data_IF_430052701131
#
_entry.id   IF_430052701131
#
_cell.length_a   1.000
_cell.length_b   1.000
_cell.length_c   1.000
_cell.angle_alpha   90.00
_cell.angle_beta   90.00
_cell.angle_gamma   90.00
#
_symmetry.space_group_name_H-M   'P 1'
#
loop_
_entity.id
_entity.type
_entity.pdbx_description
1 polymer ?
#
# COMPACT_ATOMS: atom_id res chain seq x y z
N UNK A 1 2.52 -26.68 -12.45
CA UNK A 1 1.11 -26.50 -13.07
C UNK A 1 1.52 -25.68 -14.04
N UNK A 2 1.36 -26.98 -15.92
CA UNK A 2 1.28 -27.25 -17.17
C UNK A 2 1.15 -25.53 -17.91
N UNK A 3 1.45 -24.65 -18.63
CA UNK A 3 1.49 -23.45 -19.01
C UNK A 3 1.00 -22.30 -17.87
N UNK A 4 1.72 -21.93 -17.02
CA UNK A 4 1.84 -20.73 -16.13
C UNK A 4 3.07 -20.07 -17.07
N UNK A 5 3.35 -18.99 -17.58
CA UNK A 5 4.15 -17.95 -17.76
C UNK A 5 4.10 -17.11 -17.09
N UNK A 6 5.26 -16.02 -16.49
CA UNK A 6 5.79 -15.44 -16.11
C UNK A 6 7.17 -14.76 -16.41
N UNK A 7 6.94 -13.46 -17.23
CA UNK A 7 7.99 -13.05 -17.66
C UNK A 7 8.54 -11.56 -16.69
N UNK A 8 9.19 -11.14 -16.51
CA UNK A 8 10.09 -9.86 -15.87
C UNK A 8 11.07 -9.17 -16.67
N UNK A 9 11.02 -7.89 -16.66
CA UNK A 9 12.02 -7.31 -17.10
C UNK A 9 12.58 -5.73 -16.63
N UNK A 10 13.61 -5.44 -15.99
CA UNK A 10 14.04 -3.90 -15.86
C UNK A 10 15.69 -3.39 -16.89
N UNK A 11 15.10 -2.30 -16.97
CA UNK A 11 16.24 -1.82 -17.73
C UNK A 11 16.65 -0.34 -16.69
N UNK A 12 18.28 -0.34 -16.48
CA UNK A 12 18.72 1.22 -15.49
C UNK A 12 19.56 1.30 -16.59
N UNK A 13 18.96 2.85 -16.86
CA UNK A 13 20.36 4.17 -16.93
C UNK A 13 20.54 4.99 -15.71
N UNK A 14 21.55 5.60 -16.05
CA UNK A 14 22.14 6.16 -14.86
C UNK A 14 23.33 7.25 -15.65
N UNK A 15 22.57 8.47 -15.19
CA UNK A 15 23.73 9.65 -15.68
C UNK A 15 23.65 10.49 -14.94
N UNK A 16 25.29 11.18 -14.89
CA UNK A 16 25.95 11.76 -13.76
C UNK A 16 25.58 13.79 -14.30
N UNK A 17 24.63 14.22 -12.95
CA UNK A 17 24.16 15.69 -13.39
C UNK A 17 24.98 16.29 -11.71
N UNK A 18 25.59 17.24 -11.78
CA UNK A 18 26.02 17.92 -10.88
C UNK A 18 26.39 17.20 -9.53
N UNK A 19 27.20 16.55 -9.52
CA UNK A 19 27.79 15.94 -8.58
C UNK A 19 27.46 14.59 -8.06
N UNK A 20 26.06 13.96 -8.45
CA UNK A 20 25.16 12.98 -8.19
C UNK A 20 24.59 12.38 -9.41
N UNK A 21 23.79 11.04 -9.54
CA UNK A 21 23.05 10.48 -10.87
C UNK A 21 21.71 10.61 -10.68
N UNK A 22 21.27 11.13 -11.62
CA UNK A 22 19.51 11.12 -12.43
C UNK A 22 19.66 9.48 -12.37
N UNK A 23 18.43 8.72 -11.74
CA UNK A 23 18.74 7.33 -12.54
C UNK A 23 17.22 7.17 -13.33
N UNK A 24 17.20 6.44 -14.30
CA UNK A 24 16.17 6.11 -14.92
C UNK A 24 16.22 4.45 -15.11
N UNK A 25 14.67 3.76 -14.50
CA UNK A 25 14.10 2.77 -14.41
C UNK A 25 13.38 2.34 -15.19
N UNK A 26 12.95 1.48 -16.52
CA UNK A 26 12.34 0.88 -17.37
C UNK A 26 11.54 -0.50 -16.30
N UNK A 27 11.08 -0.65 -16.53
CA UNK A 27 10.65 -2.04 -16.10
C UNK A 27 9.25 -2.39 -16.60
N UNK A 28 8.52 -3.73 -17.19
CA UNK A 28 8.05 -4.96 -17.31
C UNK A 28 7.62 -6.28 -17.18
N UNK A 29 6.62 -6.51 -16.66
CA UNK A 29 6.29 -7.76 -15.90
C UNK A 29 5.15 -8.28 -17.31
N UNK A 30 4.64 -9.60 -17.81
CA UNK A 30 3.83 -10.15 -17.98
C UNK A 30 3.41 -11.49 -17.31
N UNK A 31 2.34 -11.91 -16.79
CA UNK A 31 1.82 -12.72 -15.94
C UNK A 31 0.88 -13.14 -16.36
N UNK A 32 0.45 -14.96 -16.85
CA UNK A 32 -0.52 -15.44 -17.12
C UNK A 32 -0.67 -16.66 -16.37
N UNK A 33 -1.84 -17.08 -16.01
CA UNK A 33 -1.14 -17.85 -14.89
C UNK A 33 -2.99 -18.58 -14.19
N UNK A 34 -3.19 -19.80 -13.94
CA UNK A 34 -4.17 -20.69 -13.66
C UNK A 34 -5.06 -19.55 -12.64
N UNK A 35 -6.70 -19.56 -12.41
CA UNK A 35 -7.09 -19.05 -11.09
C UNK A 35 -6.67 -20.06 -10.20
N UNK A 36 -6.60 -19.51 -8.67
CA UNK A 36 -6.21 -19.88 -7.39
C UNK A 36 -7.50 -21.22 -7.50
N UNK A 37 -6.81 -22.24 -6.55
CA UNK A 37 -7.59 -23.52 -6.50
C UNK A 37 -9.14 -23.18 -5.96
N UNK A 38 -8.83 -22.53 -4.78
CA UNK A 38 -9.81 -22.33 -3.85
C UNK A 38 -10.97 -21.55 -4.61
N UNK A 39 -10.58 -20.69 -5.33
CA UNK A 39 -11.36 -20.09 -6.30
C UNK A 39 -12.09 -20.90 -7.67
N UNK A 40 -11.88 -21.52 -7.80
CA UNK A 40 -12.49 -22.65 -8.52
C UNK A 40 -13.32 -23.47 -7.83
N UNK A 41 -12.79 -24.22 -6.92
CA UNK A 41 -13.53 -25.29 -6.07
C UNK A 41 -13.46 -25.10 -4.46
N UNK A 42 -14.49 -24.97 -3.93
CA UNK A 42 -14.61 -24.54 -2.33
C UNK A 42 -15.95 -25.01 -1.94
N UNK A 43 -16.02 -26.04 -0.77
CA UNK A 43 -16.62 -26.85 0.05
C UNK A 43 -16.55 -26.78 1.51
N UNK A 44 -17.66 -25.42 1.53
CA UNK A 44 -17.49 -25.58 3.62
C UNK A 44 -19.12 -25.34 3.74
N UNK A 45 -19.78 -25.11 4.94
CA UNK A 45 -20.93 -24.88 5.98
C UNK A 45 -22.24 -23.77 5.01
N UNK A 46 -21.30 -22.54 4.41
CA UNK A 46 -21.66 -21.94 4.49
C UNK A 46 -21.47 -21.24 3.05
N UNK A 47 -20.20 -21.83 1.94
CA UNK A 47 -20.36 -21.61 0.65
C UNK A 47 -19.55 -22.83 -0.29
N UNK A 48 -20.37 -22.86 -1.01
CA UNK A 48 -19.94 -23.58 -1.92
C UNK A 48 -20.10 -23.39 -3.52
N UNK A 49 -18.93 -23.78 -4.11
CA UNK A 49 -19.02 -23.50 -5.68
C UNK A 49 -17.99 -24.42 -6.29
N UNK A 50 -18.43 -24.46 -7.69
CA UNK A 50 -17.33 -25.02 -8.49
C UNK A 50 -17.42 -24.35 -9.86
N UNK A 51 -16.56 -23.61 -9.99
CA UNK A 51 -16.23 -22.64 -10.89
C UNK A 51 -15.33 -23.05 -12.15
N UNK A 52 -15.48 -22.79 -13.19
CA UNK A 52 -14.49 -23.06 -14.47
C UNK A 52 -13.81 -21.96 -15.20
N UNK A 53 -12.70 -21.25 -14.01
CA UNK A 53 -12.40 -19.73 -14.26
C UNK A 53 -11.09 -20.22 -15.70
N UNK A 54 -11.16 -19.54 -16.65
CA UNK A 54 -9.87 -19.28 -17.48
C UNK A 54 -9.02 -18.06 -16.60
N UNK A 55 -7.42 -18.49 -17.13
CA UNK A 55 -6.19 -17.80 -16.90
C UNK A 55 -6.46 -16.59 -16.78
N UNK A 56 -5.82 -15.99 -15.51
CA UNK A 56 -5.85 -14.95 -15.27
C UNK A 56 -4.46 -13.94 -16.16
N UNK A 57 -4.74 -12.67 -17.10
CA UNK A 57 -3.45 -11.85 -17.61
C UNK A 57 -3.47 -11.03 -17.27
N UNK A 58 -1.85 -10.40 -16.77
CA UNK A 58 -1.60 -9.54 -16.36
C UNK A 58 -0.39 -8.94 -17.03
N UNK A 59 -0.35 -8.17 -17.84
CA UNK A 59 0.45 -7.38 -17.95
C UNK A 59 0.65 -5.79 -17.70
N UNK A 60 1.96 -5.51 -16.97
CA UNK A 60 2.24 -4.46 -16.32
C UNK A 60 3.79 -3.83 -17.07
N UNK A 61 3.35 -2.52 -17.40
CA UNK A 61 4.61 -1.59 -17.55
C UNK A 61 4.93 -0.36 -17.05
N UNK A 62 5.90 0.40 -16.85
CA UNK A 62 6.23 1.60 -16.10
C UNK A 62 7.41 2.13 -15.75
N UNK A 63 7.75 3.02 -15.51
CA UNK A 63 9.31 3.87 -15.59
C UNK A 63 9.40 4.42 -13.74
N UNK A 64 10.80 4.60 -14.07
CA UNK A 64 10.79 5.15 -12.32
C UNK A 64 11.97 6.17 -13.24
N UNK A 65 11.80 7.66 -12.24
CA UNK A 65 13.08 8.94 -12.29
C UNK A 65 13.33 9.03 -10.85
N UNK A 66 14.24 8.82 -10.89
CA UNK A 66 15.17 9.07 -9.33
C UNK A 66 16.01 10.32 -9.75
N UNK A 67 15.91 11.44 -8.42
CA UNK A 67 16.71 12.31 -8.42
C UNK A 67 17.18 12.40 -7.08
N UNK A 68 18.49 11.83 -6.54
CA UNK A 68 18.64 11.63 -5.50
C UNK A 68 19.40 12.87 -4.56
N UNK A 69 19.79 13.96 -5.40
CA UNK A 69 20.02 15.15 -5.01
C UNK A 69 18.85 15.87 -4.46
N UNK A 70 17.50 16.09 -5.13
CA UNK A 70 16.70 16.70 -4.82
C UNK A 70 15.50 15.66 -3.37
N UNK A 71 16.74 14.62 -3.73
CA UNK A 71 14.82 13.26 -2.65
C UNK A 71 13.94 13.24 -3.58
N UNK A 72 13.83 13.04 -4.39
CA UNK A 72 12.52 12.94 -5.27
C UNK A 72 12.49 11.97 -6.29
N UNK A 73 11.70 11.04 -6.42
CA UNK A 73 11.52 9.65 -6.80
C UNK A 73 9.96 9.46 -7.34
N UNK A 74 10.03 10.08 -9.16
CA UNK A 74 8.58 9.40 -9.42
C UNK A 74 8.04 8.11 -10.36
N UNK A 75 7.45 7.93 -10.00
CA UNK A 75 7.16 6.40 -10.91
C UNK A 75 5.79 6.44 -11.27
N UNK A 76 5.73 5.93 -12.43
CA UNK A 76 4.25 5.75 -13.41
C UNK A 76 4.19 4.66 -13.62
N UNK A 77 3.35 3.80 -13.65
CA UNK A 77 2.59 2.84 -14.19
C UNK A 77 1.21 2.34 -14.94
N UNK A 78 1.22 1.44 -15.29
CA UNK A 78 -0.07 0.82 -16.00
C UNK A 78 -0.19 -0.61 -15.89
N UNK A 79 -1.29 -0.81 -15.74
CA UNK A 79 -1.18 -2.42 -15.74
C UNK A 79 -2.46 -2.50 -16.56
N UNK A 80 -2.68 -3.43 -17.02
CA UNK A 80 -4.06 -4.32 -18.18
C UNK A 80 -3.96 -5.66 -17.31
N UNK A 81 -5.48 -6.26 -16.62
CA UNK A 81 -5.67 -6.89 -16.34
C UNK A 81 -6.75 -7.42 -16.63
N UNK A 82 -6.20 -9.21 -17.13
CA UNK A 82 -8.01 -9.76 -18.31
C UNK A 82 -7.95 -10.87 -17.28
N UNK A 83 -8.91 -10.77 -17.25
CA UNK A 83 -10.04 -12.01 -16.31
C UNK A 83 -9.80 -12.13 -14.67
N UNK A 84 -9.68 -10.85 -14.56
CA UNK A 84 -9.14 -10.68 -13.08
C UNK A 84 -10.76 -11.25 -12.35
N UNK A 85 -10.31 -12.09 -11.02
CA UNK A 85 -11.15 -12.65 -10.48
C UNK A 85 -10.80 -11.96 -8.81
N UNK A 86 -12.26 -11.61 -8.49
CA UNK A 86 -12.79 -10.49 -7.11
C UNK A 86 -13.91 -11.52 -6.52
N UNK A 87 -13.96 -11.17 -5.16
CA UNK A 87 -15.03 -11.87 -4.86
C UNK A 87 -15.87 -10.66 -4.49
N UNK A 88 -17.25 -11.52 -4.79
CA UNK A 88 -18.75 -10.16 -5.15
C UNK A 88 -18.81 -10.30 -3.34
N UNK A 89 -19.83 -8.88 -3.77
CA UNK A 89 -20.67 -9.12 -2.25
C UNK A 89 -21.62 -10.13 -1.69
N UNK A 90 -21.76 -10.83 -2.35
CA UNK A 90 -22.52 -12.10 -1.68
C UNK A 90 -21.30 -13.32 -1.08
N UNK A 91 -20.00 -13.02 -1.12
CA UNK A 91 -18.81 -13.56 -0.94
C UNK A 91 -18.58 -14.72 -1.51
N UNK A 92 -19.11 -14.59 -2.90
CA UNK A 92 -18.45 -15.87 -4.02
C UNK A 92 -17.76 -15.09 -5.29
N UNK A 93 -16.44 -15.83 -5.36
CA UNK A 93 -15.86 -15.31 -6.43
C UNK A 93 -16.41 -15.17 -7.60
N UNK A 94 -15.74 -14.13 -8.41
CA UNK A 94 -16.29 -14.24 -9.87
C UNK A 94 -15.08 -13.73 -11.17
N UNK A 95 -14.64 -14.24 -11.85
CA UNK A 95 -14.25 -13.61 -12.88
C UNK A 95 -14.45 -12.64 -13.73
N UNK A 96 -14.17 -11.47 -14.08
CA UNK A 96 -14.64 -10.43 -15.04
C UNK A 96 -14.09 -10.74 -16.39
N UNK A 97 -15.10 -10.51 -17.42
CA UNK A 97 -14.64 -11.15 -18.74
C UNK A 97 -13.92 -10.48 -19.55
N UNK A 98 -13.79 -9.28 -19.27
CA UNK A 98 -13.01 -7.88 -20.01
C UNK A 98 -11.42 -7.78 -19.63
N UNK A 99 -11.29 -6.73 -19.48
CA UNK A 99 -9.92 -6.06 -19.38
C UNK A 99 -10.25 -5.12 -17.98
N UNK A 100 -9.43 -4.98 -17.23
CA UNK A 100 -9.30 -3.83 -16.30
C UNK A 100 -8.10 -2.94 -16.42
N UNK A 101 -8.23 -1.89 -16.61
CA UNK A 101 -6.82 -1.03 -16.60
C UNK A 101 -6.49 -0.41 -15.61
N UNK A 102 -5.13 0.05 -15.02
CA UNK A 102 -5.12 1.03 -13.43
C UNK A 102 -3.82 1.23 -13.74
N UNK A 103 -3.99 2.59 -14.19
CA UNK A 103 -3.19 3.75 -14.03
C UNK A 103 -2.47 4.16 -12.71
N UNK A 104 -1.41 3.92 -12.35
CA UNK A 104 -0.77 4.83 -11.08
C UNK A 104 0.66 5.76 -10.93
N UNK A 105 0.31 6.74 -10.44
CA UNK A 105 1.50 7.77 -10.42
C UNK A 105 1.53 7.89 -9.08
N UNK A 106 3.53 7.46 -8.50
CA UNK A 106 4.04 7.82 -7.27
C UNK A 106 4.97 8.66 -7.12
N UNK A 107 4.78 9.64 -6.20
CA UNK A 107 5.81 10.91 -5.94
C UNK A 107 6.12 10.28 -4.54
N UNK A 108 7.54 10.13 -4.37
CA UNK A 108 8.51 10.23 -3.27
C UNK A 108 8.78 11.64 -3.12
N UNK A 109 8.96 12.08 -2.06
CA UNK A 109 9.68 13.20 -1.94
C UNK A 109 10.12 13.59 -0.40
N UNK A 110 11.68 13.79 0.02
CA UNK A 110 12.19 13.44 1.05
C UNK A 110 12.81 15.12 0.81
N UNK A 111 12.69 15.31 1.81
CA UNK A 111 13.18 16.99 2.31
C UNK A 111 14.11 17.12 3.63
N UNK A 112 15.26 17.21 3.76
CA UNK A 112 16.24 17.21 4.89
C UNK A 112 16.90 18.64 5.02
N UNK A 113 16.80 18.90 6.12
CA UNK A 113 17.15 20.14 6.88
C UNK A 113 17.84 19.91 8.15
N UNK A 114 19.34 19.95 7.66
CA UNK A 114 20.05 19.37 9.37
C UNK A 114 19.59 18.09 9.77
N UNK A 115 18.89 18.39 11.01
CA UNK A 115 18.55 17.44 11.63
C UNK A 115 17.01 16.91 11.46
N UNK A 116 16.17 17.58 10.81
CA UNK A 116 14.92 17.66 10.53
C UNK A 116 14.59 16.97 9.10
N UNK A 117 14.24 15.92 9.43
CA UNK A 117 13.59 15.26 7.95
C UNK A 117 11.81 15.30 7.53
N UNK A 118 11.53 15.56 6.71
CA UNK A 118 10.02 15.63 6.18
C UNK A 118 10.08 14.52 4.57
N UNK A 119 9.55 13.31 5.03
CA UNK A 119 9.38 12.23 4.16
C UNK A 119 7.73 12.16 3.72
N UNK A 120 8.09 12.50 2.02
CA UNK A 120 6.31 12.91 1.48
C UNK A 120 6.46 11.60 0.54
N UNK A 121 5.48 11.15 0.52
CA UNK A 121 4.82 9.86 -0.60
C UNK A 121 3.39 10.06 -0.89
N UNK A 122 3.21 10.29 -2.65
CA UNK A 122 1.68 10.97 -3.04
C UNK A 122 1.46 9.63 -4.06
N UNK A 123 0.20 9.03 -3.98
CA UNK A 123 0.31 8.46 -5.13
C UNK A 123 -1.45 8.83 -5.82
N UNK A 124 -1.95 9.19 -6.97
CA UNK A 124 -2.75 8.92 -7.51
C UNK A 124 -2.61 7.91 -8.32
N UNK A 125 -3.81 7.45 -8.41
CA UNK A 125 -4.31 6.16 -9.16
C UNK A 125 -6.18 6.34 -9.56
N UNK A 126 -5.99 5.30 -10.48
CA UNK A 126 -7.41 5.02 -11.42
C UNK A 126 -7.84 4.14 -11.78
N UNK A 127 -8.68 3.38 -11.81
CA UNK A 127 -9.08 2.28 -12.64
C UNK A 127 -10.18 2.12 -14.05
N UNK A 128 -10.06 1.60 -14.59
CA UNK A 128 -11.30 1.65 -15.74
C UNK A 128 -12.38 0.49 -15.18
N UNK A 129 -12.78 0.31 -14.41
CA UNK A 129 -13.64 -0.49 -13.72
C UNK A 129 -13.58 -0.27 -12.37
N UNK A 130 -14.02 0.08 -11.53
CA UNK A 130 -14.21 0.54 -9.48
C UNK A 130 -14.84 -0.60 -9.14
N UNK A 131 -15.86 -1.18 -9.65
CA UNK A 131 -16.81 -2.53 -9.22
C UNK A 131 -16.07 -3.57 -9.51
N UNK A 132 -14.90 -3.68 -10.25
CA UNK A 132 -13.85 -4.68 -10.06
C UNK A 132 -12.47 -4.97 -9.33
N UNK A 133 -12.23 -3.28 -9.67
CA UNK A 133 -10.95 -3.13 -8.65
C UNK A 133 -11.13 -1.99 -8.09
N UNK A 134 -11.65 -1.97 -6.88
CA UNK A 134 -11.85 -0.65 -6.10
C UNK A 134 -10.65 0.00 -5.32
N UNK A 135 -10.22 1.30 -6.06
CA UNK A 135 -8.92 1.64 -5.46
C UNK A 135 -9.43 3.39 -5.01
N UNK A 136 -8.86 3.65 -4.02
CA UNK A 136 -8.51 5.31 -3.81
C UNK A 136 -7.77 6.04 -4.71
N UNK A 137 -8.40 7.30 -5.02
CA UNK A 137 -7.94 7.95 -6.29
C UNK A 137 -6.35 8.93 -5.50
N UNK A 138 -6.75 9.26 -4.48
CA UNK A 138 -5.19 9.60 -3.77
C UNK A 138 -5.06 9.17 -2.55
N UNK A 139 -3.84 8.77 -2.46
CA UNK A 139 -3.44 8.06 -1.15
C UNK A 139 -2.00 9.39 -0.74
N UNK A 140 -2.12 9.52 0.18
CA UNK A 140 -0.68 10.65 1.02
C UNK A 140 -0.49 9.89 2.37
N UNK A 141 0.96 9.96 2.27
CA UNK A 141 1.88 9.52 3.76
C UNK A 141 2.92 10.53 3.55
N UNK A 142 2.62 10.97 4.61
CA UNK A 142 3.97 11.93 5.42
C UNK A 142 4.01 11.67 6.51
N UNK A 143 5.69 12.06 6.65
CA UNK A 143 6.22 11.79 8.21
C UNK A 143 7.37 12.86 8.59
N UNK A 144 7.34 13.82 9.13
CA UNK A 144 8.08 14.52 9.89
C UNK A 144 8.60 14.29 10.65
N UNK A 145 10.06 14.00 10.78
CA UNK A 145 10.85 14.14 12.22
C UNK A 145 12.23 14.40 12.51
N UNK A 146 12.36 14.39 13.63
CA UNK A 146 13.99 15.22 14.49
C UNK A 146 14.83 14.19 14.75
N UNK A 147 15.62 14.30 13.86
CA UNK A 147 17.13 12.83 14.37
C UNK A 147 17.87 13.37 15.40
N UNK A 148 18.43 13.25 16.34
CA UNK A 148 19.09 13.56 17.15
C UNK A 148 20.18 12.73 18.03
N UNK A 149 20.73 13.01 18.54
CA UNK A 149 21.76 12.21 19.75
C UNK A 149 21.74 13.21 20.84
N UNK A 150 22.02 12.01 21.93
CA UNK A 150 22.17 12.63 23.51
C UNK A 150 23.04 11.46 23.62
N UNK A 151 24.23 11.89 24.11
CA UNK A 151 25.41 10.86 24.22
C UNK A 151 25.68 10.01 23.43
N UNK A 152 25.41 8.44 24.04
CA UNK A 152 25.03 7.35 23.37
C UNK A 152 23.66 6.93 22.22
N UNK A 153 22.82 7.75 23.10
CA UNK A 153 21.43 7.35 22.60
C UNK A 153 20.92 8.27 21.36
N UNK A 154 20.75 7.35 19.98
CA UNK A 154 20.26 7.69 18.95
C UNK A 154 18.91 7.47 18.92
N UNK A 155 18.07 9.37 18.97
CA UNK A 155 16.89 9.50 18.86
C UNK A 155 16.23 10.18 18.03
N UNK A 156 14.91 8.97 17.56
CA UNK A 156 14.21 9.80 16.33
C UNK A 156 12.56 10.06 17.02
N UNK A 157 12.54 11.33 16.81
CA UNK A 157 10.48 11.97 17.50
C UNK A 157 10.06 12.12 16.31
N UNK A 158 9.02 12.01 16.01
CA UNK A 158 8.32 12.20 14.96
C UNK A 158 6.81 11.77 15.18
N UNK A 159 6.10 12.63 13.98
CA UNK A 159 4.63 12.95 13.57
C UNK A 159 4.42 12.07 12.04
N UNK A 160 3.77 10.83 12.02
CA UNK A 160 3.17 10.43 10.72
C UNK A 160 1.85 10.46 10.02
N UNK A 161 1.51 10.82 9.26
CA UNK A 161 0.10 10.49 8.69
C UNK A 161 0.01 9.92 7.49
N UNK A 162 -1.73 9.37 7.58
CA UNK A 162 -1.76 8.51 6.90
C UNK A 162 -3.28 8.97 6.23
N UNK A 163 -3.24 9.08 4.79
CA UNK A 163 -4.34 9.75 4.32
C UNK A 163 -5.19 9.16 3.01
N UNK A 164 -6.32 9.01 2.98
CA UNK A 164 -6.31 8.56 1.18
C UNK A 164 -8.33 9.04 1.52
N UNK A 165 -8.26 9.27 -0.01
CA UNK A 165 -9.40 9.71 -0.72
C UNK A 165 -10.52 8.79 -0.61
N UNK A 166 -12.20 8.89 -0.43
CA UNK A 166 -13.14 7.81 0.21
C UNK A 166 -13.33 7.12 -1.38
N UNK A 167 -13.14 5.93 -0.96
CA UNK A 167 -13.74 5.09 -2.33
C UNK A 167 -14.88 4.03 -1.46
N UNK A 168 -14.96 2.69 -2.43
CA UNK A 168 -16.20 1.69 -2.34
C UNK A 168 -14.76 0.95 -1.40
N UNK A 169 -14.42 0.79 -0.03
CA UNK A 169 -13.47 -0.24 0.12
C UNK A 169 -13.88 -1.63 0.10
N UNK A 170 -13.40 -2.58 0.37
CA UNK A 170 -14.12 -4.60 0.11
C UNK A 170 -14.28 -4.77 1.14
N UNK A 171 -15.18 -4.74 1.59
CA UNK A 171 -15.85 -5.77 3.28
C UNK A 171 -14.98 -7.10 3.36
N UNK A 172 -15.23 -7.57 4.62
CA UNK A 172 -14.42 -8.90 4.88
C UNK A 172 -15.22 -9.79 5.34
N UNK A 173 -15.61 -10.55 4.31
CA UNK A 173 -16.17 -12.43 4.71
C UNK A 173 -15.62 -13.09 5.34
N UNK A 174 -15.59 -13.23 6.64
CA UNK A 174 -14.68 -13.81 7.76
C UNK A 174 -15.13 -15.70 7.32
N UNK A 175 -15.63 -16.07 6.78
CA UNK A 175 -15.80 -17.74 6.66
C UNK A 175 -15.25 -18.04 5.04
N UNK A 176 -15.15 -17.22 4.45
CA UNK A 176 -13.91 -17.72 3.33
C UNK A 176 -12.74 -16.55 3.36
N UNK A 177 -12.52 -16.28 3.94
CA UNK A 177 -11.12 -15.38 4.72
C UNK A 177 -10.75 -14.49 3.57
N UNK A 178 -11.96 -13.31 2.96
CA UNK A 178 -11.62 -12.91 1.47
C UNK A 178 -12.29 -11.58 1.74
N UNK A 179 -11.59 -10.77 0.85
CA UNK A 179 -12.21 -9.35 0.78
C UNK A 179 -12.92 -9.35 -0.38
N UNK A 180 -14.29 -8.93 -0.19
CA UNK A 180 -15.48 -8.99 -1.39
C UNK A 180 -15.45 -7.07 -1.37
N UNK A 181 -15.82 -7.03 -2.39
CA UNK A 181 -16.55 -5.56 -3.46
C UNK A 181 -18.00 -5.65 -2.87
N UNK A 182 -18.18 -4.29 -2.25
CA UNK A 182 -19.10 -3.78 -2.14
C UNK A 182 -19.15 -2.42 -2.91
N UNK A 183 -20.67 -2.06 -2.75
CA UNK A 183 -21.19 -0.58 -3.33
C UNK A 183 -22.07 0.05 -2.29
N UNK A 184 -21.69 -0.31 -1.02
CA UNK A 184 -23.19 0.42 -0.31
C UNK A 184 -21.98 1.61 0.99
N UNK A 185 -20.99 1.16 0.97
CA UNK A 185 -20.26 2.15 2.44
C UNK A 185 -19.08 2.49 1.34
N UNK A 186 -18.63 3.63 1.57
CA UNK A 186 -17.36 4.33 1.28
C UNK A 186 -16.61 4.95 2.85
N UNK A 187 -14.90 4.24 2.62
CA UNK A 187 -13.90 4.25 3.70
C UNK A 187 -13.31 5.54 3.01
N UNK A 188 -12.62 6.29 3.71
CA UNK A 188 -11.92 7.42 3.61
C UNK A 188 -12.01 8.65 3.85
N UNK A 189 -11.06 9.53 3.46
CA UNK A 189 -11.28 11.48 3.96
C UNK A 189 -10.91 11.59 5.05
N UNK A 190 -10.16 10.62 6.05
CA UNK A 190 -9.60 10.57 7.63
C UNK A 190 -8.33 10.62 7.74
N UNK A 191 -7.22 11.30 7.72
CA UNK A 191 -5.97 11.61 8.54
C UNK A 191 -5.59 10.90 9.28
N UNK A 192 -5.08 9.56 9.13
CA UNK A 192 -4.65 8.85 10.51
C UNK A 192 -3.38 9.35 11.07
N UNK A 193 -3.01 10.06 12.13
CA UNK A 193 -1.67 10.22 12.53
C UNK A 193 -1.48 9.60 14.04
N UNK A 194 -0.34 9.83 14.06
CA UNK A 194 0.60 9.02 15.09
C UNK A 194 1.89 9.72 15.50
N UNK A 195 2.28 9.90 16.99
CA UNK A 195 3.47 10.50 17.27
C UNK A 195 4.24 10.04 17.70
N UNK A 196 5.10 9.24 17.35
CA UNK A 196 6.14 8.58 17.82
C UNK A 196 8.02 9.08 18.64
N UNK A 197 8.42 8.12 18.83
CA UNK A 197 9.85 8.45 19.74
C UNK A 197 10.46 6.71 19.26
N UNK A 198 11.42 6.86 18.74
CA UNK A 198 12.52 5.70 18.16
C UNK A 198 13.70 5.81 18.68
N UNK A 199 14.09 4.62 20.00
CA UNK A 199 15.31 5.27 20.43
C UNK A 199 16.30 4.11 20.24
N UNK A 200 17.55 3.93 20.04
CA UNK A 200 18.92 3.47 19.60
C UNK A 200 19.97 3.64 20.63
N UNK A 201 20.08 2.62 21.41
CA UNK A 201 21.26 2.71 22.90
C UNK A 201 22.05 1.04 22.66
N UNK A 202 23.27 1.08 21.84
CA UNK A 202 24.22 0.02 21.46
C UNK A 202 23.27 -0.66 20.36
N UNK A 203 23.09 -1.62 21.28
CA UNK A 203 22.67 -3.15 20.22
C UNK A 203 21.24 -2.90 20.94
N UNK A 204 20.04 -2.32 21.70
CA UNK A 204 19.00 -2.21 22.40
C UNK A 204 18.57 -1.03 21.29
N UNK A 205 17.23 -1.51 20.72
CA UNK A 205 16.15 -0.37 20.27
C UNK A 205 15.07 -0.66 21.24
N UNK A 206 14.30 0.51 21.28
CA UNK A 206 13.05 0.91 21.96
C UNK A 206 11.98 1.94 21.48
N UNK A 207 10.91 1.81 21.52
CA UNK A 207 10.31 2.84 20.69
C UNK A 207 9.09 2.77 21.86
N UNK A 208 8.34 4.14 21.83
CA UNK A 208 7.25 4.80 22.28
C UNK A 208 6.24 5.56 21.10
N UNK A 209 4.82 4.91 21.21
CA UNK A 209 4.25 5.71 20.05
C UNK A 209 2.97 6.00 20.68
N UNK A 210 2.10 6.98 20.33
CA UNK A 210 0.56 7.60 20.56
C UNK A 210 0.17 7.81 19.50
N UNK A 211 -0.97 6.13 19.12
CA UNK A 211 -1.04 5.97 17.46
C UNK A 211 -2.73 6.66 17.75
N UNK A 212 -3.08 7.46 16.57
CA UNK A 212 -4.38 7.71 16.42
C UNK A 212 -4.50 9.03 17.40
N UNK A 213 -3.89 10.14 17.63
CA UNK A 213 -3.71 10.92 18.39
C UNK A 213 -4.93 12.14 18.22
N UNK A 214 -5.14 12.28 16.72
CA UNK A 214 -6.08 12.85 16.09
C UNK A 214 -7.60 12.45 15.94
N UNK A 215 -7.39 11.77 16.77
CA UNK A 215 -8.81 11.38 17.57
C UNK A 215 -9.88 12.13 17.52
N UNK A 216 -11.14 12.44 16.83
CA UNK A 216 -12.29 13.61 17.09
C UNK A 216 -11.72 15.06 17.08
N UNK A 217 -10.60 14.92 16.13
CA UNK A 217 -9.85 16.73 16.44
C UNK A 217 -10.63 16.93 14.63
N UNK A 218 -10.78 16.69 13.61
CA UNK A 218 -10.95 16.52 12.20
C UNK A 218 -12.88 16.29 12.34
N UNK A 219 -13.52 16.65 13.46
CA UNK A 219 -14.84 15.97 13.15
C UNK A 219 -15.50 14.92 12.59
N UNK A 220 -16.39 14.17 12.82
CA UNK A 220 -16.86 12.45 12.00
C UNK A 220 -16.36 11.62 12.95
N UNK A 221 -17.11 10.94 12.84
CA UNK A 221 -17.05 9.33 13.13
C UNK A 221 -16.16 7.91 12.27
N UNK A 222 -15.99 8.43 11.19
CA UNK A 222 -15.93 8.29 10.08
C UNK A 222 -14.62 7.53 9.77
N UNK A 223 -13.84 7.22 10.89
CA UNK A 223 -12.42 6.49 10.32
C UNK A 223 -12.45 5.09 9.93
N UNK A 224 -13.19 4.60 9.73
CA UNK A 224 -13.64 3.02 9.12
C UNK A 224 -12.36 2.47 8.50
N UNK A 225 -11.80 1.28 8.64
CA UNK A 225 -10.76 1.18 7.58
C UNK A 225 -11.27 0.32 6.58
N UNK A 226 -12.44 -0.73 6.39
CA UNK A 226 -13.33 -1.20 5.72
C UNK A 226 -14.48 -0.77 5.83
N UNK A 227 -16.08 -1.51 5.80
CA UNK A 227 -16.92 -1.58 6.37
C UNK A 227 -17.25 -2.46 7.15
N UNK A 228 -17.53 -2.04 8.56
CA UNK A 228 -17.98 -2.56 9.75
C UNK A 228 -16.55 -2.37 10.66
N UNK A 229 -15.32 -2.46 10.25
CA UNK A 229 -14.24 -2.00 10.78
C UNK A 229 -13.54 -0.55 11.45
N UNK A 230 -13.51 -0.07 12.08
CA UNK A 230 -12.97 0.81 13.03
C UNK A 230 -11.87 0.84 12.86
N UNK A 231 -11.18 1.38 12.80
CA UNK A 231 -9.47 1.68 13.45
C UNK A 231 -9.61 1.84 14.42
N UNK A 232 -8.44 1.10 14.91
CA UNK A 232 -8.29 1.42 16.46
C UNK A 232 -8.16 2.39 16.89
N UNK A 233 -8.59 3.04 18.32
CA UNK A 233 -8.74 4.21 18.95
C UNK A 233 -7.54 4.69 19.45
N UNK A 234 -7.36 5.76 19.77
CA UNK A 234 -6.26 6.29 20.52
C UNK A 234 -5.66 5.65 21.24
N UNK A 235 -4.08 4.65 21.42
CA UNK A 235 -3.59 4.26 22.36
C UNK A 235 -1.72 4.26 22.01
N UNK A 236 -1.65 3.95 23.26
CA UNK A 236 -0.09 3.81 23.94
C UNK A 236 0.37 2.77 23.30
N UNK A 237 1.64 2.36 22.75
CA UNK A 237 2.14 1.51 22.20
C UNK A 237 3.68 1.05 22.39
N UNK A 238 4.29 0.42 22.87
CA UNK A 238 5.87 0.38 23.64
C UNK A 238 6.25 -0.92 22.77
N UNK A 239 7.30 -1.05 22.36
CA UNK A 239 8.45 -1.81 21.78
C UNK A 239 9.77 -2.12 22.44
N UNK A 240 10.62 -3.05 22.88
CA UNK A 240 11.94 -3.23 22.81
C UNK A 240 12.21 -4.40 21.93
N UNK A 241 13.71 -4.37 21.56
CA UNK A 241 14.03 -5.33 20.64
C UNK A 241 15.79 -5.12 20.77
N UNK A 242 16.62 -6.01 21.06
CA UNK A 242 17.54 -6.49 21.40
C UNK A 242 18.37 -7.47 21.08
N UNK A 243 19.60 -6.91 20.12
CA UNK A 243 20.33 -7.54 19.24
C UNK A 243 21.36 -8.14 19.87
N UNK A 244 21.02 -9.53 20.10
CA UNK A 244 22.38 -11.16 21.01
C UNK A 244 23.04 -11.31 20.14
N UNK A 245 23.23 -10.79 18.62
CA UNK A 245 24.43 -11.29 17.68
C UNK A 245 26.22 -10.53 18.17
N UNK A 246 27.00 -11.49 18.50
CA UNK A 246 28.00 -10.23 18.42
C UNK A 246 28.78 -9.90 17.16
#
# INVERSE_FOLDING_TARGET
MAGDIRANGKIHFSFPLRGDSVRITGFGSFHNEEAPYLTKKYLSNHFIWDNDFGKRRTVRFGGTLDFPLTGTRFTLSVSNLQNHIYFATDGSPRQHGGSVQVLAMRLDQNFQFRNLHWDNRVTYQTTSDDAVIPLPELTVYSNLYLLTRIATLHLQIGIDCDYYTRYYAPGYQPATMAFTNQREYKCGNYPFCNVYANMKLSKTRFYVMYSHFNRGLFGGDDYFAMPFYPRNPARFQLGLSVDFAN
#
